data_IF_833178990247
#
_entry.id   IF_833178990247
#
_cell.length_a   1.000
_cell.length_b   1.000
_cell.length_c   1.000
_cell.angle_alpha   90.00
_cell.angle_beta   90.00
_cell.angle_gamma   90.00
#
_symmetry.space_group_name_H-M   'P 1'
#
loop_
_entity.id
_entity.type
_entity.pdbx_description
1 polymer ?
#
# COMPACT_ATOMS: atom_id res chain seq x y z
N UNK A 1 -78.38 23.48 16.32
CA UNK A 1 -79.03 22.88 15.17
C UNK A 1 -78.40 21.43 14.87
N UNK A 2 -79.01 20.25 14.69
CA UNK A 2 -78.73 19.09 14.11
C UNK A 2 -78.48 19.09 12.17
N UNK A 3 -77.28 18.34 12.26
CA UNK A 3 -77.68 17.86 10.86
C UNK A 3 -77.31 16.68 10.66
N UNK A 4 -77.79 15.49 10.61
CA UNK A 4 -77.16 14.01 10.03
C UNK A 4 -77.65 14.52 8.48
N UNK A 5 -76.11 13.75 8.01
CA UNK A 5 -76.65 13.25 6.40
C UNK A 5 -75.28 12.54 6.11
N UNK A 6 -76.08 10.80 6.32
CA UNK A 6 -75.42 10.09 5.16
C UNK A 6 -74.07 9.31 4.52
N UNK A 7 -73.41 8.40 5.09
CA UNK A 7 -72.39 7.77 3.94
C UNK A 7 -72.93 7.60 2.94
N UNK A 8 -72.27 7.51 2.16
CA UNK A 8 -72.86 6.67 0.88
C UNK A 8 -71.42 5.45 0.07
N UNK A 9 -71.55 4.19 0.53
CA UNK A 9 -71.61 3.46 -0.36
C UNK A 9 -69.63 3.21 -1.08
N UNK A 10 -69.00 2.13 -0.35
CA UNK A 10 -68.43 1.49 -1.04
C UNK A 10 -68.13 1.49 -2.65
N UNK A 11 -67.11 2.25 -3.52
CA UNK A 11 -67.28 1.55 -4.86
C UNK A 11 -66.04 0.85 -5.01
N UNK A 12 -65.39 -0.34 -4.80
CA UNK A 12 -63.88 -1.33 -5.18
C UNK A 12 -63.21 -0.93 -6.45
N UNK A 13 -62.88 0.12 -7.12
CA UNK A 13 -61.79 0.09 -8.34
C UNK A 13 -60.58 -0.45 -7.76
N UNK A 14 -60.30 -2.03 -8.67
CA UNK A 14 -59.00 -2.29 -8.30
C UNK A 14 -58.50 -1.71 -9.51
N UNK A 15 -57.54 -0.66 -8.92
CA UNK A 15 -56.68 0.38 -10.17
C UNK A 15 -55.94 -0.83 -10.40
N UNK A 16 -55.69 -1.38 -11.70
CA UNK A 16 -54.04 -2.03 -12.27
C UNK A 16 -53.08 -1.60 -12.21
N UNK A 17 -52.28 -2.08 -11.06
CA UNK A 17 -50.69 -1.82 -10.92
C UNK A 17 -50.32 -2.74 -12.20
N UNK A 18 -50.58 -1.36 -13.37
CA UNK A 18 -49.69 -1.59 -14.60
C UNK A 18 -48.25 -1.60 -14.43
N UNK A 19 -47.29 -2.53 -14.65
CA UNK A 19 -45.72 -2.27 -14.97
C UNK A 19 -45.56 -0.98 -15.74
N UNK A 20 -44.91 -0.36 -15.39
CA UNK A 20 -44.33 1.12 -16.13
C UNK A 20 -43.50 1.64 -15.32
N UNK A 21 -42.45 1.11 -15.69
CA UNK A 21 -41.22 2.76 -15.53
C UNK A 21 -40.29 1.64 -14.34
N UNK A 22 -39.29 0.77 -14.26
CA UNK A 22 -38.62 0.35 -13.84
C UNK A 22 -37.42 0.96 -14.92
N UNK A 23 -36.84 2.36 -14.71
CA UNK A 23 -36.31 2.99 -15.49
C UNK A 23 -36.53 4.65 -15.05
N UNK A 24 -35.47 4.26 -13.57
CA UNK A 24 -34.47 6.01 -13.20
C UNK A 24 -33.89 5.45 -12.42
N UNK A 25 -33.12 4.13 -11.72
CA UNK A 25 -32.02 3.54 -11.18
C UNK A 25 -30.90 3.83 -12.29
N UNK A 26 -30.74 4.39 -13.01
CA UNK A 26 -29.30 4.31 -13.85
C UNK A 26 -28.48 5.74 -13.22
N UNK A 27 -29.04 6.65 -11.97
CA UNK A 27 -28.03 7.41 -11.26
C UNK A 27 -26.57 6.65 -10.71
N UNK A 28 -25.74 7.49 -11.56
CA UNK A 28 -24.64 7.08 -12.12
C UNK A 28 -23.77 6.12 -10.01
N UNK A 29 -23.71 4.74 -10.97
CA UNK A 29 -22.13 3.94 -10.55
C UNK A 29 -21.36 5.44 -11.14
N UNK A 30 -21.35 6.10 -11.12
CA UNK A 30 -19.75 6.61 -10.60
C UNK A 30 -18.93 5.54 -9.97
N UNK A 31 -18.11 4.83 -10.45
CA UNK A 31 -16.92 4.20 -9.97
C UNK A 31 -16.46 5.14 -8.93
N UNK A 32 -16.74 4.90 -7.78
CA UNK A 32 -15.97 5.22 -6.37
C UNK A 32 -14.56 4.63 -6.86
N UNK A 33 -13.65 5.08 -7.35
CA UNK A 33 -12.23 5.21 -7.93
C UNK A 33 -11.85 5.24 -6.63
N UNK A 34 -12.05 4.63 -5.78
CA UNK A 34 -11.36 4.14 -4.62
C UNK A 34 -10.34 3.02 -4.35
N UNK A 35 -9.61 2.86 -5.60
CA UNK A 35 -8.76 1.75 -5.95
C UNK A 35 -7.48 2.09 -5.25
N UNK A 36 -7.47 1.33 -4.02
CA UNK A 36 -6.09 1.99 -3.13
C UNK A 36 -5.04 1.47 -4.40
N UNK A 37 -4.04 2.79 -4.33
CA UNK A 37 -2.91 2.46 -4.70
C UNK A 37 -1.53 2.41 -4.17
N UNK A 38 -0.83 1.47 -4.93
CA UNK A 38 1.02 1.50 -3.86
C UNK A 38 1.82 1.53 -4.84
N UNK A 39 2.64 1.85 -4.64
CA UNK A 39 4.13 2.02 -5.00
C UNK A 39 5.66 1.33 -3.49
N UNK A 40 6.01 0.94 -4.22
CA UNK A 40 6.98 -0.14 -3.55
C UNK A 40 8.61 0.27 -3.98
N UNK A 41 9.47 0.36 -3.15
CA UNK A 41 10.76 0.35 -3.15
C UNK A 41 11.97 -1.00 -2.31
N UNK A 42 12.63 -0.90 -3.12
CA UNK A 42 13.90 -1.84 -1.92
C UNK A 42 14.79 -1.47 -1.99
N UNK A 43 15.18 -1.74 -0.60
CA UNK A 43 17.08 -1.72 -0.31
C UNK A 43 17.69 -2.96 -0.21
N UNK A 44 18.83 -2.98 -0.86
CA UNK A 44 19.46 -4.40 -1.41
C UNK A 44 21.05 -4.37 -0.09
N UNK A 45 20.99 -5.09 0.70
CA UNK A 45 22.15 -5.14 1.82
C UNK A 45 23.10 -6.46 1.26
N UNK A 46 24.01 -6.79 0.46
CA UNK A 46 24.65 -7.79 0.33
C UNK A 46 25.93 -8.13 1.38
N UNK A 47 25.51 -9.27 1.83
CA UNK A 47 26.32 -9.96 2.61
C UNK A 47 26.93 -10.91 2.23
N UNK A 48 28.00 -11.52 3.11
CA UNK A 48 28.49 -12.84 2.91
C UNK A 48 27.64 -13.58 3.44
N UNK A 49 27.71 -15.07 3.23
CA UNK A 49 27.32 -15.97 3.89
C UNK A 49 26.69 -16.60 5.08
N UNK A 50 27.89 -16.69 5.92
CA UNK A 50 28.32 -16.71 7.00
C UNK A 50 27.24 -15.19 8.02
N UNK A 51 27.23 -13.96 7.47
CA UNK A 51 27.15 -13.63 8.48
C UNK A 51 25.36 -13.08 7.74
N UNK A 52 25.08 -13.58 6.99
CA UNK A 52 23.55 -12.94 6.41
C UNK A 52 22.38 -12.74 7.67
N UNK A 53 22.52 -14.15 8.24
CA UNK A 53 21.18 -14.34 9.21
C UNK A 53 21.47 -13.56 10.62
N UNK A 54 22.66 -13.01 11.55
CA UNK A 54 23.04 -11.87 12.21
C UNK A 54 22.67 -10.66 11.76
N UNK A 55 23.21 -10.41 10.54
CA UNK A 55 22.69 -9.35 10.01
C UNK A 55 20.76 -8.88 9.60
N UNK A 56 20.31 -10.05 9.07
CA UNK A 56 18.77 -9.88 8.62
C UNK A 56 18.49 -9.91 10.58
N UNK A 57 18.16 -10.35 11.05
CA UNK A 57 18.15 -10.23 12.42
C UNK A 57 17.82 -8.95 13.27
N UNK A 58 19.49 -7.84 12.76
CA UNK A 58 20.09 -6.96 13.49
C UNK A 58 18.77 -5.81 12.79
N UNK A 59 18.64 -5.66 11.37
CA UNK A 59 18.14 -5.35 10.27
C UNK A 59 16.39 -5.21 10.28
N UNK A 60 16.33 -6.27 10.66
CA UNK A 60 14.82 -6.53 10.89
C UNK A 60 14.68 -5.98 12.18
N UNK A 61 15.01 -6.45 13.59
CA UNK A 61 14.65 -5.26 14.67
C UNK A 61 14.97 -3.73 14.37
N UNK A 62 15.72 -3.61 14.14
CA UNK A 62 16.01 -1.91 13.65
C UNK A 62 14.97 -1.23 12.69
N UNK A 63 14.37 -2.01 11.35
CA UNK A 63 12.99 -1.74 10.60
C UNK A 63 11.98 -1.62 11.47
N UNK A 64 11.57 -2.84 12.14
CA UNK A 64 10.54 -2.87 13.25
C UNK A 64 10.53 -2.05 14.34
N UNK A 65 11.57 -1.11 14.53
CA UNK A 65 11.42 -0.47 15.73
C UNK A 65 11.68 1.17 15.51
N UNK A 66 11.51 1.33 13.95
CA UNK A 66 11.42 2.62 13.44
C UNK A 66 9.28 3.25 14.18
N UNK A 67 9.95 4.44 14.63
CA UNK A 67 8.24 4.81 14.61
C UNK A 67 7.48 5.05 13.52
N UNK A 68 6.79 4.45 12.97
CA UNK A 68 6.09 5.02 11.77
C UNK A 68 5.41 6.21 12.12
N UNK A 69 5.01 6.36 13.12
CA UNK A 69 4.05 7.59 13.10
C UNK A 69 5.10 8.64 13.34
N UNK A 70 6.01 8.95 13.90
CA UNK A 70 6.99 9.86 14.01
C UNK A 70 7.47 9.99 12.21
N UNK A 71 7.83 9.15 11.82
CA UNK A 71 8.29 9.06 10.10
C UNK A 71 6.85 10.10 9.27
N UNK A 72 6.45 9.18 9.24
CA UNK A 72 4.90 10.03 8.60
C UNK A 72 4.73 11.23 9.27
N UNK A 73 4.94 12.01 10.16
CA UNK A 73 4.76 13.10 10.88
C UNK A 73 6.31 14.34 10.11
N UNK A 74 7.34 13.65 10.11
CA UNK A 74 8.54 14.19 9.53
C UNK A 74 8.50 14.25 7.88
N UNK A 75 7.59 13.22 7.02
CA UNK A 75 7.74 13.41 5.64
C UNK A 75 6.53 14.85 5.54
N UNK A 76 5.34 14.54 6.04
CA UNK A 76 4.57 15.66 6.17
C UNK A 76 4.96 17.27 6.62
N UNK A 77 6.31 17.21 7.69
CA UNK A 77 7.12 18.26 7.84
C UNK A 77 7.69 18.83 6.20
N UNK A 78 8.19 17.72 6.16
CA UNK A 78 9.14 18.28 4.67
C UNK A 78 8.40 18.20 3.40
N UNK A 79 7.02 17.93 3.28
CA UNK A 79 6.37 18.20 2.20
C UNK A 79 5.11 18.66 2.30
N UNK A 80 4.72 20.28 2.21
CA UNK A 80 3.81 20.47 2.90
C UNK A 80 2.56 20.01 2.31
N UNK A 81 2.43 19.21 1.02
CA UNK A 81 1.30 19.01 0.08
C UNK A 81 0.98 17.31 0.79
N UNK A 82 1.82 16.65 0.99
CA UNK A 82 1.52 15.45 2.33
C UNK A 82 1.08 15.27 3.30
N UNK A 83 -0.17 14.86 3.69
CA UNK A 83 -0.82 14.98 4.71
C UNK A 83 -0.19 13.12 5.41
N UNK A 84 -0.04 13.24 6.40
CA UNK A 84 -0.18 11.89 7.46
C UNK A 84 -1.08 10.99 7.24
N UNK A 85 -2.35 11.37 6.95
CA UNK A 85 -3.29 10.40 6.85
C UNK A 85 -3.42 9.84 5.30
N UNK A 86 -3.09 10.88 4.65
CA UNK A 86 -3.22 10.31 3.08
C UNK A 86 -2.73 9.22 2.40
N UNK A 87 -2.08 8.17 3.17
CA UNK A 87 -0.93 7.20 3.14
C UNK A 87 -0.91 5.83 4.24
N UNK A 88 -0.61 4.51 3.97
CA UNK A 88 -0.52 3.53 5.04
C UNK A 88 0.76 3.61 4.17
N UNK A 89 2.12 3.46 5.45
CA UNK A 89 3.34 3.07 4.87
C UNK A 89 3.52 1.66 5.84
N UNK A 90 4.61 0.86 4.80
CA UNK A 90 4.95 -0.49 5.45
C UNK A 90 5.98 -0.75 5.21
N UNK A 91 7.08 -1.12 6.13
CA UNK A 91 8.47 -1.26 6.01
C UNK A 91 8.17 -2.48 6.57
N UNK A 92 9.07 -3.18 5.78
CA UNK A 92 9.20 -5.20 5.98
C UNK A 92 10.66 -5.14 5.13
N UNK A 93 11.05 -6.60 6.08
CA UNK A 93 12.38 -7.27 5.66
C UNK A 93 12.03 -8.21 5.03
N UNK A 94 12.91 -9.02 4.68
CA UNK A 94 13.46 -10.12 3.96
C UNK A 94 14.85 -10.84 3.86
N UNK A 95 14.89 -11.64 4.53
CA UNK A 95 16.44 -12.04 4.34
C UNK A 95 16.03 -13.26 2.58
N UNK A 96 17.06 -13.28 1.69
CA UNK A 96 16.89 -13.72 0.81
C UNK A 96 18.78 -14.64 0.38
N UNK A 97 18.04 -16.11 -0.37
CA UNK A 97 19.33 -16.75 -0.26
C UNK A 97 19.05 -17.04 -1.57
N UNK A 98 19.84 -16.91 -2.54
CA UNK A 98 19.34 -16.99 -4.23
C UNK A 98 20.79 -18.33 -4.92
N UNK A 99 20.61 -19.15 -5.02
CA UNK A 99 21.35 -19.97 -6.18
C UNK A 99 21.29 -19.98 -7.12
N UNK A 100 22.19 -18.59 -8.26
CA UNK A 100 22.13 -18.54 -9.48
C UNK A 100 22.24 -19.92 -10.30
N UNK A 101 21.57 -20.70 -10.88
CA UNK A 101 22.23 -21.94 -11.84
C UNK A 101 22.19 -21.45 -12.81
N UNK A 102 23.41 -21.48 -14.22
CA UNK A 102 22.98 -21.18 -15.08
C UNK A 102 23.76 -22.32 -15.90
N UNK A 103 23.34 -22.67 -16.86
CA UNK A 103 23.22 -23.84 -18.03
C UNK A 103 23.96 -23.34 -18.99
N UNK A 104 25.26 -24.12 -19.60
CA UNK A 104 25.28 -23.33 -20.72
C UNK A 104 26.15 -25.12 -21.27
N UNK A 105 25.96 -25.09 -22.64
CA UNK A 105 26.08 -26.04 -23.03
C UNK A 105 25.98 -27.70 -22.34
N UNK A 106 24.65 -28.04 -21.56
CA UNK A 106 25.03 -29.52 -21.09
C UNK A 106 25.40 -29.13 -19.61
N UNK A 107 26.85 -28.43 -19.46
CA UNK A 107 27.23 -27.86 -18.44
C UNK A 107 26.67 -27.29 -17.33
N UNK A 108 25.86 -28.04 -16.07
CA UNK A 108 25.21 -27.01 -14.86
C UNK A 108 26.90 -26.71 -14.40
N UNK A 109 26.78 -25.02 -14.72
CA UNK A 109 27.92 -24.41 -14.00
C UNK A 109 26.89 -23.66 -12.80
N UNK A 110 27.22 -24.30 -11.25
CA UNK A 110 26.81 -23.43 -10.14
C UNK A 110 27.13 -22.18 -10.11
N UNK A 111 26.59 -21.04 -10.38
CA UNK A 111 27.07 -19.61 -10.23
C UNK A 111 26.92 -19.03 -8.62
N UNK A 112 27.56 -18.66 -8.25
CA UNK A 112 27.75 -17.56 -6.76
C UNK A 112 26.48 -17.69 -6.42
N UNK A 113 26.33 -17.91 -4.80
CA UNK A 113 24.92 -18.18 -3.86
C UNK A 113 24.92 -16.49 -3.33
N UNK A 114 23.71 -15.57 -4.22
CA UNK A 114 23.79 -14.16 -3.37
C UNK A 114 22.98 -14.72 -2.37
N UNK A 115 23.54 -13.75 -0.88
CA UNK A 115 23.12 -13.72 -0.22
C UNK A 115 23.15 -12.53 0.54
N UNK A 116 21.19 -11.76 0.53
CA UNK A 116 21.24 -10.29 1.05
C UNK A 116 20.38 -10.28 2.13
N UNK A 117 20.13 -9.07 2.66
CA UNK A 117 18.49 -8.62 3.50
C UNK A 117 18.33 -7.40 2.33
N UNK A 118 16.76 -7.99 2.18
CA UNK A 118 16.19 -6.94 1.32
C UNK A 118 15.06 -6.04 2.52
N UNK A 119 15.40 -4.59 2.31
CA UNK A 119 14.51 -3.80 3.25
C UNK A 119 13.27 -3.52 2.13
N UNK A 120 11.88 -3.54 2.22
CA UNK A 120 11.02 -3.50 1.05
C UNK A 120 10.32 -2.08 1.83
N UNK A 121 9.98 -0.76 1.31
CA UNK A 121 9.32 0.33 1.58
C UNK A 121 8.04 0.69 0.37
N UNK A 122 6.83 0.25 1.23
CA UNK A 122 5.53 0.47 0.80
C UNK A 122 4.54 1.47 1.02
N UNK A 123 4.10 2.44 0.06
CA UNK A 123 3.40 3.08 0.28
C UNK A 123 1.97 3.11 -0.28
N UNK A 124 1.19 2.91 0.53
CA UNK A 124 -0.10 2.54 0.14
C UNK A 124 -1.04 3.98 -0.59
N UNK A 125 -1.54 4.69 -1.03
CA UNK A 125 -2.59 5.44 -1.34
C UNK A 125 -3.59 5.65 -1.99
N UNK A 126 -4.69 6.57 -1.72
CA UNK A 126 -5.65 7.01 -2.79
C UNK A 126 -5.79 8.33 -3.25
N UNK A 127 -6.77 8.29 -3.51
CA UNK A 127 -7.20 9.80 -4.56
C UNK A 127 -6.38 11.15 -3.95
N UNK A 128 -5.96 10.91 -2.49
CA UNK A 128 -5.57 12.06 -1.42
C UNK A 128 -3.83 12.28 -1.54
N UNK A 129 -3.45 11.46 -2.87
CA UNK A 129 -2.10 11.56 -3.31
C UNK A 129 -2.00 11.07 -4.71
N UNK A 130 -1.15 11.90 -5.08
CA UNK A 130 -0.70 11.13 -6.96
C UNK A 130 0.75 10.41 -6.92
N UNK A 131 0.95 10.03 -7.45
CA UNK A 131 1.85 8.96 -7.75
C UNK A 131 3.30 9.44 -7.47
N UNK A 132 3.47 10.98 -8.24
CA UNK A 132 4.58 11.39 -7.97
C UNK A 132 4.94 11.52 -6.43
N UNK A 133 4.07 12.33 -5.99
CA UNK A 133 4.04 12.50 -4.01
C UNK A 133 4.33 11.33 -3.33
N UNK A 134 3.69 9.93 -3.85
CA UNK A 134 3.92 8.70 -3.19
C UNK A 134 5.24 8.21 -3.92
N UNK A 135 6.08 8.65 -4.53
CA UNK A 135 7.30 8.29 -4.69
C UNK A 135 8.23 9.33 -4.09
N UNK A 136 8.27 10.44 -4.15
CA UNK A 136 8.44 11.31 -3.20
C UNK A 136 8.91 11.16 -1.80
N UNK A 137 7.68 10.18 -1.06
CA UNK A 137 7.67 9.30 0.28
C UNK A 137 8.28 8.00 0.63
N UNK A 138 8.64 7.47 -0.50
CA UNK A 138 9.13 6.21 -1.21
C UNK A 138 10.85 6.64 -0.96
N UNK A 139 10.80 7.61 -1.48
CA UNK A 139 12.67 8.25 -1.70
C UNK A 139 13.22 8.53 -0.35
N UNK A 140 12.19 9.70 0.43
CA UNK A 140 12.55 10.01 1.55
C UNK A 140 12.91 8.90 2.61
N UNK A 141 11.78 7.71 2.77
CA UNK A 141 12.07 6.60 3.56
C UNK A 141 13.38 6.05 3.12
N UNK A 142 13.51 5.70 1.64
CA UNK A 142 14.60 5.02 1.38
C UNK A 142 16.12 6.01 2.00
N UNK A 143 16.02 7.27 1.73
CA UNK A 143 16.98 8.10 2.59
C UNK A 143 17.25 7.93 3.78
N UNK A 144 16.18 7.94 4.33
CA UNK A 144 16.58 8.23 5.89
C UNK A 144 16.80 6.54 6.58
N UNK A 145 16.31 5.23 5.88
CA UNK A 145 16.51 3.89 5.93
C UNK A 145 18.23 4.02 5.80
N UNK A 146 18.78 4.32 4.31
CA UNK A 146 20.16 4.26 4.17
C UNK A 146 20.87 5.08 5.14
N UNK A 147 20.90 6.10 5.80
CA UNK A 147 21.51 7.36 6.05
C UNK A 147 21.50 6.60 7.76
N UNK A 148 20.37 5.73 8.44
CA UNK A 148 20.40 4.98 9.43
C UNK A 148 21.57 3.64 9.31
N UNK A 149 21.31 3.00 8.70
CA UNK A 149 22.34 1.62 8.37
C UNK A 149 23.29 2.08 8.11
N UNK A 150 24.00 3.01 7.54
CA UNK A 150 24.71 3.65 7.43
C UNK A 150 26.01 4.03 8.45
N UNK A 151 24.79 4.45 9.43
CA UNK A 151 25.65 4.52 10.94
C UNK A 151 25.96 3.43 11.68
N UNK A 152 24.98 2.18 11.65
CA UNK A 152 25.30 1.04 12.14
C UNK A 152 26.32 0.57 10.70
N UNK A 153 26.74 1.07 10.07
CA UNK A 153 28.28 0.48 9.56
C UNK A 153 27.62 -0.26 8.42
N UNK A 154 26.84 -0.44 8.20
CA UNK A 154 26.40 -1.52 6.99
C UNK A 154 26.95 -0.80 5.13
N UNK A 155 27.41 -1.16 4.42
CA UNK A 155 27.75 -0.72 2.76
C UNK A 155 26.28 -1.14 1.92
N UNK A 156 25.71 0.14 1.41
CA UNK A 156 25.00 0.01 0.43
C UNK A 156 25.15 -0.31 -1.02
N UNK A 157 24.80 -1.05 -1.86
CA UNK A 157 24.40 -0.69 -3.08
C UNK A 157 23.46 -0.02 -3.56
N UNK A 158 23.97 1.29 -4.25
CA UNK A 158 22.49 2.22 -4.26
C UNK A 158 22.24 1.61 -5.65
#
# INVERSE_FOLDING_TARGET
MLRNRKQPHYKTEMKKITRVFLLFLSISLLSCNNSTQHISEEIIINFNPENVDSNYKKIQRFIFNIDQRALKNDISLTFDSIYPDSFDLRLNTMKVETTITKKLNNVTTTSTKTHFVKVQIKVSYKNELNKTQASLITDYCKDFINKELTKQGYNLQS
#
